data_IF_461188928848
#
_entry.id   IF_461188928848
#
_cell.length_a   1.000
_cell.length_b   1.000
_cell.length_c   1.000
_cell.angle_alpha   90.00
_cell.angle_beta   90.00
_cell.angle_gamma   90.00
#
_symmetry.space_group_name_H-M   'P 1'
#
loop_
_entity.id
_entity.type
_entity.pdbx_description
1 polymer ?
#
# COMPACT_ATOMS: atom_id res chain seq x y z
N UNK A 1 3.05 5.35 18.52
CA UNK A 1 2.35 5.35 17.15
C UNK A 1 1.38 4.56 17.02
N UNK A 2 0.20 4.75 16.95
CA UNK A 2 -1.14 3.38 16.03
C UNK A 2 -1.15 3.07 14.75
N UNK A 3 -0.98 2.36 13.86
CA UNK A 3 -0.81 2.49 12.65
C UNK A 3 -2.17 1.64 12.03
N UNK A 4 -3.32 1.80 11.06
CA UNK A 4 -3.57 0.98 10.87
C UNK A 4 -3.44 -0.03 10.10
N UNK A 5 -2.99 -1.25 10.28
CA UNK A 5 -2.42 -2.30 9.28
C UNK A 5 -3.44 -2.94 8.30
N UNK A 6 -4.94 -2.53 7.64
CA UNK A 6 -5.71 -2.97 7.25
C UNK A 6 -5.19 -2.89 5.48
N UNK A 7 -5.02 -3.97 4.84
CA UNK A 7 -4.32 -4.28 3.47
C UNK A 7 -3.02 -3.77 3.21
N UNK A 8 -2.24 -3.63 4.24
CA UNK A 8 -0.48 -3.45 4.00
C UNK A 8 -0.13 -4.44 3.72
N UNK A 9 -0.44 -6.22 3.94
CA UNK A 9 0.26 -6.95 4.19
C UNK A 9 -0.27 -7.35 2.61
N UNK A 10 -1.11 -6.76 1.76
CA UNK A 10 -2.12 -7.48 0.79
C UNK A 10 -2.09 -6.66 -0.74
N UNK A 11 -1.52 -5.22 0.14
CA UNK A 11 -1.17 -4.28 -0.87
C UNK A 11 0.68 -4.29 -1.60
N UNK A 12 0.71 -4.60 -2.16
CA UNK A 12 2.16 -4.60 -3.20
C UNK A 12 2.56 -3.60 -2.97
N UNK A 13 3.82 -2.69 -1.95
CA UNK A 13 4.68 -1.47 -1.93
C UNK A 13 4.70 -0.80 -3.07
N UNK A 14 5.05 -1.30 -4.15
CA UNK A 14 5.83 -0.82 -5.44
C UNK A 14 4.75 -0.38 -6.38
N UNK A 15 4.24 -1.03 -6.75
CA UNK A 15 2.78 -0.91 -7.66
C UNK A 15 1.58 0.02 -7.65
N UNK A 16 0.57 -0.53 -5.73
CA UNK A 16 -0.21 -0.03 -5.28
C UNK A 16 -1.31 -1.04 -5.49
N UNK A 17 -1.12 -2.32 -6.54
CA UNK A 17 -1.79 -3.66 -6.55
C UNK A 17 -2.40 -3.96 -5.24
N UNK A 18 -3.60 -4.53 -5.22
CA UNK A 18 -4.10 -5.06 -3.89
C UNK A 18 -4.22 -6.39 -4.86
N UNK A 19 -3.78 -7.55 -3.64
CA UNK A 19 -4.31 -9.05 -4.07
C UNK A 19 -4.81 -9.51 -3.14
N UNK A 20 -5.60 -9.83 -3.76
CA UNK A 20 -7.27 -9.90 -3.06
C UNK A 20 -6.88 -11.54 -2.33
N UNK A 21 -6.49 -12.26 -3.03
CA UNK A 21 -6.30 -13.77 -2.65
C UNK A 21 -5.21 -13.94 -1.61
N UNK A 22 -4.34 -13.22 -1.43
CA UNK A 22 -3.15 -13.67 -0.39
C UNK A 22 -3.12 -14.54 0.24
N UNK A 23 -3.95 -14.61 1.17
CA UNK A 23 -4.72 -15.63 2.13
C UNK A 23 -3.01 -15.81 2.88
N UNK A 24 -2.78 -16.91 3.20
CA UNK A 24 -1.43 -17.50 4.05
C UNK A 24 -0.40 -17.31 3.07
N UNK A 25 0.09 -16.68 2.07
CA UNK A 25 1.19 -16.69 1.29
C UNK A 25 2.53 -15.88 2.09
N UNK A 26 3.59 -16.51 1.96
CA UNK A 26 4.33 -15.61 2.52
C UNK A 26 5.27 -14.81 1.88
N UNK A 27 5.16 -14.86 0.61
CA UNK A 27 5.89 -13.86 -0.21
C UNK A 27 4.92 -13.24 -1.30
N UNK A 28 5.31 -11.99 -1.77
CA UNK A 28 4.48 -11.41 -2.69
C UNK A 28 5.03 -10.94 -3.99
N UNK A 29 3.98 -11.25 -4.52
CA UNK A 29 5.10 -11.10 -5.97
C UNK A 29 4.12 -10.54 -7.20
N UNK A 30 5.15 -9.62 -8.35
CA UNK A 30 3.96 -9.07 -9.88
C UNK A 30 4.97 -10.65 -10.90
N UNK A 31 5.71 -11.62 -10.73
CA UNK A 31 6.45 -12.51 -11.51
C UNK A 31 7.98 -11.81 -12.09
N UNK A 32 7.85 -10.76 -11.63
CA UNK A 32 9.55 -9.84 -11.62
C UNK A 32 9.80 -9.36 -10.09
N UNK A 33 9.66 -9.25 -9.72
CA UNK A 33 9.46 -8.65 -8.26
C UNK A 33 9.02 -9.88 -7.31
N UNK A 34 10.12 -10.17 -6.78
CA UNK A 34 9.24 -11.07 -5.25
C UNK A 34 10.01 -10.56 -3.97
N UNK A 35 8.81 -10.27 -2.45
CA UNK A 35 9.24 -9.92 -1.78
C UNK A 35 8.52 -10.50 -0.48
N UNK A 36 9.04 -10.61 0.53
CA UNK A 36 8.51 -10.86 1.90
C UNK A 36 7.67 -10.68 2.52
N UNK A 37 5.77 -11.05 2.58
CA UNK A 37 5.09 -10.55 2.75
C UNK A 37 5.11 -9.55 3.92
N UNK A 38 5.99 -9.79 4.94
CA UNK A 38 5.94 -9.19 6.29
C UNK A 38 7.01 -7.50 5.83
N UNK A 39 7.59 -8.16 5.11
CA UNK A 39 8.78 -6.65 4.85
C UNK A 39 7.81 -5.70 3.71
N UNK A 40 6.70 -6.20 2.98
CA UNK A 40 6.13 -5.94 2.01
C UNK A 40 4.69 -4.97 3.00
N UNK A 41 4.70 -5.87 4.04
CA UNK A 41 3.80 -5.22 4.93
C UNK A 41 4.09 -4.13 5.71
N UNK A 42 5.57 -4.14 6.21
CA UNK A 42 6.30 -2.97 7.59
C UNK A 42 6.53 -1.86 6.11
N UNK A 43 7.15 -2.30 5.05
CA UNK A 43 6.78 -0.92 3.77
C UNK A 43 6.00 -0.54 3.58
N UNK A 44 4.72 -0.79 3.44
CA UNK A 44 3.44 -0.30 3.31
C UNK A 44 3.00 0.99 4.45
N UNK A 45 3.32 0.38 5.95
CA UNK A 45 2.93 0.82 7.08
C UNK A 45 4.05 2.22 7.07
N UNK A 46 5.78 2.29 6.59
CA UNK A 46 6.54 2.84 6.20
C UNK A 46 6.28 4.24 5.26
N UNK A 47 5.62 3.73 4.04
CA UNK A 47 5.10 4.25 3.14
C UNK A 47 3.88 5.26 3.15
N UNK A 48 2.85 4.69 4.11
CA UNK A 48 2.14 5.80 4.74
C UNK A 48 2.72 6.56 5.94
N UNK A 49 3.52 6.76 6.75
CA UNK A 49 4.23 7.53 7.43
C UNK A 49 4.48 8.51 6.73
N UNK A 50 5.07 8.32 5.91
CA UNK A 50 6.30 9.39 4.70
C UNK A 50 5.18 10.08 3.93
N UNK A 51 4.36 9.66 3.24
CA UNK A 51 3.37 10.65 2.44
C UNK A 51 2.18 10.39 2.75
N UNK A 52 1.94 9.94 4.11
CA UNK A 52 0.33 10.38 4.84
C UNK A 52 -1.04 9.94 3.67
N UNK A 53 -2.18 11.21 3.90
CA UNK A 53 -3.28 10.36 2.80
C UNK A 53 -3.31 10.79 1.68
N UNK A 54 -1.35 11.10 1.10
CA UNK A 54 -1.48 11.77 -0.25
C UNK A 54 -1.65 10.89 -1.19
N UNK A 55 -1.69 9.38 -0.77
CA UNK A 55 -2.15 8.32 -1.64
C UNK A 55 -3.28 8.23 -2.25
N UNK A 56 -4.41 8.43 -1.24
CA UNK A 56 -5.82 8.36 -1.27
C UNK A 56 -6.78 9.33 -2.38
N UNK A 57 -5.59 10.26 -3.03
CA UNK A 57 -6.20 10.95 -3.92
C UNK A 57 -5.93 10.62 -5.53
N UNK A 58 -4.78 9.17 -5.79
CA UNK A 58 -4.81 9.03 -6.88
C UNK A 58 -5.60 7.79 -7.15
N UNK A 59 -5.87 6.81 -6.08
CA UNK A 59 -6.47 5.92 -6.24
C UNK A 59 -8.14 5.82 -6.39
N UNK A 60 -8.51 7.08 -6.42
CA UNK A 60 -10.41 7.42 -6.69
C UNK A 60 -10.48 7.98 -7.75
N UNK A 61 -9.78 8.18 -8.69
CA UNK A 61 -10.17 9.06 -9.51
C UNK A 61 -10.59 10.29 -9.31
N UNK A 62 -10.33 11.12 -7.97
CA UNK A 62 -10.75 12.49 -7.74
C UNK A 62 -10.04 13.39 -8.46
N UNK A 63 -10.79 14.21 -9.63
CA UNK A 63 -9.72 15.75 -10.26
C UNK A 63 -9.30 16.43 -8.49
N UNK A 64 -7.73 16.84 -8.35
CA UNK A 64 -7.41 17.41 -7.74
C UNK A 64 -7.52 18.65 -7.13
N UNK A 65 -9.16 19.00 -6.89
CA UNK A 65 -9.38 19.99 -6.25
C UNK A 65 -9.35 20.41 -4.57
N UNK A 66 -8.15 21.12 -4.34
CA UNK A 66 -7.95 20.78 -3.24
C UNK A 66 -6.78 21.65 -2.73
N UNK A 67 -6.92 23.14 -3.51
CA UNK A 67 -5.96 24.37 -2.92
C UNK A 67 -6.95 25.49 -2.47
N UNK A 68 -6.69 26.33 -1.23
CA UNK A 68 -7.21 26.82 -0.65
C UNK A 68 -8.77 26.55 -0.06
N UNK A 69 -8.93 26.85 1.30
CA UNK A 69 -8.59 27.25 2.58
C UNK A 69 -8.08 26.71 3.41
#
# INVERSE_FOLDING_TARGET
>A
MICNEAYTSRTRSWDGFVNENLGGAKTVSDGSIVVDRDMNGARGIMLRALYGNLGRFRAAGADVALVAE
#
